data_IF_282457201512
#
_entry.id   IF_282457201512
#
_cell.length_a   1.000
_cell.length_b   1.000
_cell.length_c   1.000
_cell.angle_alpha   90.00
_cell.angle_beta   90.00
_cell.angle_gamma   90.00
#
_symmetry.space_group_name_H-M   'P 1'
#
loop_
_entity.id
_entity.type
_entity.pdbx_description
1 polymer ?
#
# COMPACT_ATOMS: atom_id res chain seq x y z
N UNK A 1 21.03 59.87 -9.25
CA UNK A 1 21.45 58.49 -8.34
C UNK A 1 20.30 58.32 -7.28
N UNK A 2 19.51 57.30 -7.23
CA UNK A 2 18.48 56.80 -6.16
C UNK A 2 19.16 56.28 -4.90
N UNK A 3 19.10 57.21 -3.80
CA UNK A 3 19.39 56.56 -2.73
C UNK A 3 19.28 57.05 -1.48
N UNK A 4 18.39 56.18 -0.88
CA UNK A 4 17.91 56.33 0.88
C UNK A 4 16.56 57.16 0.79
N UNK A 5 15.71 56.89 1.81
CA UNK A 5 14.71 57.03 1.99
C UNK A 5 13.40 57.36 0.96
N UNK A 6 12.70 56.34 0.89
CA UNK A 6 11.07 56.00 0.96
C UNK A 6 10.40 55.77 1.62
N UNK A 7 9.75 56.25 2.25
CA UNK A 7 8.39 56.02 3.35
C UNK A 7 8.33 55.03 4.40
N UNK A 8 8.69 55.71 5.88
CA UNK A 8 7.94 55.36 6.53
C UNK A 8 6.82 56.07 6.68
N UNK A 9 6.01 55.47 6.95
CA UNK A 9 4.22 55.93 7.61
C UNK A 9 3.11 54.99 7.12
N UNK A 10 2.30 54.00 7.60
CA UNK A 10 1.17 53.77 7.92
C UNK A 10 0.19 52.37 7.67
N UNK A 11 0.10 51.74 8.84
CA UNK A 11 -0.62 50.59 9.00
C UNK A 11 -0.45 49.40 10.06
N UNK A 12 -0.64 49.51 11.04
CA UNK A 12 -0.95 48.52 11.78
C UNK A 12 -2.37 47.84 11.25
N UNK A 13 -2.12 47.28 10.14
CA UNK A 13 -3.41 46.36 10.00
C UNK A 13 -3.12 44.89 10.54
N UNK A 14 -4.13 44.63 11.12
CA UNK A 14 -3.82 43.52 12.53
C UNK A 14 -3.22 42.51 11.63
N UNK A 15 -2.00 41.48 11.87
CA UNK A 15 -1.53 40.72 11.32
C UNK A 15 -3.11 39.69 11.62
N UNK A 16 -3.91 39.33 10.59
CA UNK A 16 -4.34 37.59 10.18
C UNK A 16 -3.32 37.09 9.80
N UNK A 17 -3.38 35.84 10.33
CA UNK A 17 -2.92 35.00 9.96
C UNK A 17 -3.31 34.47 9.60
N UNK A 18 -3.25 34.46 7.55
CA UNK A 18 -3.91 33.76 6.95
C UNK A 18 -3.51 32.07 7.05
N UNK A 19 -5.13 32.01 7.11
CA UNK A 19 -5.33 30.28 7.18
C UNK A 19 -4.75 29.11 6.18
N UNK A 20 -4.29 28.68 6.47
CA UNK A 20 -3.46 27.69 5.55
C UNK A 20 -5.12 26.80 5.19
N UNK A 21 -5.21 26.68 3.28
CA UNK A 21 -6.27 26.31 2.67
C UNK A 21 -5.30 24.73 2.56
N UNK A 22 -6.21 24.38 1.85
CA UNK A 22 -5.80 22.39 1.39
C UNK A 22 -7.21 22.86 0.13
N UNK A 23 -6.97 22.24 -1.47
CA UNK A 23 -8.42 22.46 -2.27
C UNK A 23 -7.67 20.93 -2.73
N UNK A 24 -7.46 20.14 -2.45
CA UNK A 24 -7.00 18.94 -2.92
C UNK A 24 -6.77 17.62 -1.73
N UNK A 25 -7.43 16.97 -1.47
CA UNK A 25 -6.62 15.52 -0.48
C UNK A 25 -7.23 14.18 -1.00
N UNK A 26 -6.58 13.73 -1.51
CA UNK A 26 -6.72 12.12 -1.98
C UNK A 26 -5.63 11.40 -1.74
N UNK A 27 -6.52 9.96 -1.52
CA UNK A 27 -5.54 8.51 -1.36
C UNK A 27 -5.39 8.24 -2.90
N UNK A 28 -4.06 7.99 -3.06
CA UNK A 28 -3.63 7.32 -4.24
C UNK A 28 -3.10 5.88 -3.56
N UNK A 29 -4.05 5.01 -4.46
CA UNK A 29 -3.81 3.35 -4.10
C UNK A 29 -3.43 2.70 -6.03
N UNK A 30 -2.29 2.02 -5.75
CA UNK A 30 -1.54 1.16 -6.63
C UNK A 30 -2.27 -0.05 -6.65
N UNK A 31 -2.27 -0.26 -8.11
CA UNK A 31 -3.37 -1.86 -8.25
C UNK A 31 -2.45 -2.75 -8.86
N UNK A 32 -2.40 -3.91 -8.50
CA UNK A 32 -1.82 -5.09 -10.27
C UNK A 32 -2.70 -5.30 -11.09
N UNK A 33 -2.67 -4.15 -11.72
CA UNK A 33 -3.42 -4.09 -13.28
C UNK A 33 -2.67 -3.31 -14.37
N UNK A 34 -2.54 -3.97 -15.33
CA UNK A 34 -2.08 -3.67 -16.73
C UNK A 34 -2.66 -2.31 -17.37
N UNK A 35 -4.01 -2.24 -17.09
CA UNK A 35 -4.89 -1.98 -17.79
C UNK A 35 -5.02 -0.37 -16.77
N UNK A 36 -5.29 -0.32 -15.71
CA UNK A 36 -5.63 0.53 -14.52
C UNK A 36 -5.12 0.51 -13.39
N UNK A 37 -3.83 0.72 -13.63
CA UNK A 37 -2.96 0.81 -12.27
C UNK A 37 -2.81 1.43 -11.10
N UNK A 38 -3.89 2.42 -11.43
CA UNK A 38 -3.71 3.54 -10.47
C UNK A 38 -5.88 3.77 -10.04
N UNK A 39 -5.95 3.99 -8.94
CA UNK A 39 -7.03 4.61 -8.32
C UNK A 39 -6.93 6.03 -7.25
N UNK A 40 -7.33 6.51 -7.64
CA UNK A 40 -7.95 7.90 -6.91
C UNK A 40 -9.14 8.02 -5.68
N UNK A 41 -9.04 8.37 -4.50
CA UNK A 41 -10.06 8.45 -3.12
C UNK A 41 -9.74 9.99 -3.13
N UNK A 42 -10.78 10.77 -3.84
CA UNK A 42 -10.88 12.11 -3.38
C UNK A 42 -11.41 12.20 -2.25
N UNK A 43 -11.38 13.14 -0.45
CA UNK A 43 -11.52 13.14 0.11
C UNK A 43 -11.81 14.78 0.43
N UNK A 44 -11.14 15.38 -0.39
CA UNK A 44 -10.84 17.23 -0.26
C UNK A 44 -11.27 17.58 -1.68
N UNK A 45 -11.95 18.04 -2.71
CA UNK A 45 -12.19 18.62 -3.82
C UNK A 45 -12.12 19.70 -4.04
N UNK A 46 -12.43 20.30 -2.77
CA UNK A 46 -13.51 22.32 -2.72
C UNK A 46 -11.54 22.58 -1.56
N UNK A 47 -12.16 24.11 -2.40
CA UNK A 47 -10.97 25.08 -0.84
C UNK A 47 -11.45 24.64 0.21
N UNK A 48 -10.72 24.42 1.50
CA UNK A 48 -11.20 23.55 2.11
C UNK A 48 -9.88 24.26 3.60
N UNK A 49 -10.22 25.65 4.64
CA UNK A 49 -9.35 25.39 5.67
C UNK A 49 -8.52 24.65 6.38
N UNK A 50 -7.78 24.49 6.19
CA UNK A 50 -6.73 23.64 7.15
C UNK A 50 -7.08 23.28 8.94
N UNK A 51 -7.51 24.53 9.61
CA UNK A 51 -8.11 24.94 11.11
C UNK A 51 -9.44 24.22 11.35
N UNK A 52 -10.23 23.86 10.09
CA UNK A 52 -11.54 23.22 9.93
C UNK A 52 -11.74 22.07 10.78
N UNK A 53 -13.08 21.92 11.18
CA UNK A 53 -13.22 20.55 11.64
C UNK A 53 -13.26 19.75 10.06
N UNK A 54 -13.65 20.22 8.85
CA UNK A 54 -13.66 19.34 8.00
C UNK A 54 -12.96 18.72 7.61
N UNK A 55 -11.32 19.72 7.55
CA UNK A 55 -10.23 18.92 7.11
C UNK A 55 -9.88 18.21 7.98
N UNK A 56 -9.97 18.62 9.22
CA UNK A 56 -9.40 17.40 10.30
C UNK A 56 -10.50 16.36 10.29
N UNK A 57 -11.23 15.68 10.15
CA UNK A 57 -12.51 14.89 9.55
C UNK A 57 -12.02 14.30 8.76
N UNK A 58 -11.69 14.48 7.25
CA UNK A 58 -11.27 14.35 6.14
C UNK A 58 -9.86 13.64 6.20
N UNK A 59 -9.15 14.45 7.12
CA UNK A 59 -7.67 13.47 7.12
C UNK A 59 -7.92 12.04 8.30
N UNK A 60 -8.24 12.34 9.46
CA UNK A 60 -8.71 11.43 10.30
C UNK A 60 -9.49 10.21 9.45
N UNK A 61 -10.53 10.37 8.52
CA UNK A 61 -11.28 9.28 7.16
C UNK A 61 -10.28 9.02 6.62
N UNK A 62 -9.14 9.57 5.91
CA UNK A 62 -7.68 9.13 5.49
C UNK A 62 -7.05 7.78 6.38
N UNK A 63 -6.98 8.74 7.27
CA UNK A 63 -5.90 7.45 8.40
C UNK A 63 -7.00 5.99 8.56
N UNK A 64 -8.13 6.52 9.03
CA UNK A 64 -8.63 4.49 8.64
C UNK A 64 -8.51 4.38 7.43
N UNK A 65 -8.80 4.69 6.46
CA UNK A 65 -9.29 3.84 5.43
C UNK A 65 -7.73 3.51 5.17
N UNK A 66 -6.64 4.13 5.22
CA UNK A 66 -5.39 3.87 5.23
C UNK A 66 -4.64 2.31 6.10
N UNK A 67 -5.03 2.44 7.48
CA UNK A 67 -5.23 1.29 8.34
C UNK A 67 -5.92 -0.01 7.79
N UNK A 68 -7.10 0.62 7.32
CA UNK A 68 -8.26 -1.02 6.93
C UNK A 68 -7.44 -1.13 5.46
N UNK A 69 -6.67 -1.07 4.52
CA UNK A 69 -6.10 -0.91 3.48
C UNK A 69 -5.17 -2.40 3.50
N UNK A 70 -4.14 -1.50 4.47
CA UNK A 70 -3.53 -2.02 4.89
C UNK A 70 -3.53 -3.54 5.70
N UNK A 71 -4.75 -3.70 6.27
CA UNK A 71 -4.90 -4.62 7.03
C UNK A 71 -5.18 -6.19 5.99
N UNK A 72 -5.96 -5.01 5.27
CA UNK A 72 -6.52 -6.32 3.82
C UNK A 72 -5.58 -6.79 3.06
N UNK A 73 -4.13 -5.86 2.77
CA UNK A 73 -3.14 -6.30 2.13
C UNK A 73 -2.09 -7.19 2.94
N UNK A 74 -2.11 -7.28 4.48
CA UNK A 74 -1.32 -8.13 5.21
C UNK A 74 -2.04 -9.67 4.99
N UNK A 75 -3.53 -9.54 5.39
CA UNK A 75 -4.54 -10.80 5.46
C UNK A 75 -4.12 -11.51 3.95
N UNK A 76 -4.10 -10.88 2.50
CA UNK A 76 -3.98 -11.68 1.56
C UNK A 76 -2.70 -12.20 0.95
N UNK A 77 -1.01 -11.65 1.74
CA UNK A 77 0.20 -12.20 1.90
C UNK A 77 0.06 -13.59 2.68
N UNK A 78 -0.95 -13.47 3.93
CA UNK A 78 -0.96 -14.38 4.72
C UNK A 78 -1.27 -15.96 3.76
N UNK A 79 -2.95 -15.03 3.09
CA UNK A 79 -3.19 -16.89 2.59
C UNK A 79 -2.49 -17.16 1.41
N UNK A 80 -2.22 -15.87 0.51
CA UNK A 80 -0.94 -16.56 -0.83
C UNK A 80 0.07 -17.45 -0.16
N UNK A 81 0.49 -17.36 1.26
CA UNK A 81 1.43 -17.96 1.56
C UNK A 81 1.03 -19.40 1.49
N UNK A 82 -0.36 -19.93 2.33
CA UNK A 82 -0.75 -20.94 2.36
C UNK A 82 -0.37 -22.06 1.51
N UNK A 83 -1.54 -21.02 0.38
CA UNK A 83 -1.58 -22.03 -1.07
C UNK A 83 -0.34 -21.73 -2.19
N UNK A 84 0.45 -20.82 -2.05
CA UNK A 84 1.68 -21.36 -2.99
C UNK A 84 2.62 -22.51 -2.06
N UNK A 85 2.73 -22.50 -0.98
CA UNK A 85 3.38 -23.67 -0.47
C UNK A 85 2.47 -24.92 -0.78
N UNK A 86 1.69 -25.37 -0.87
CA UNK A 86 1.03 -26.25 -1.23
C UNK A 86 0.85 -26.65 -2.81
N UNK A 87 0.78 -25.66 -3.79
CA UNK A 87 1.00 -25.93 -4.64
C UNK A 87 2.48 -26.38 -4.98
N UNK A 88 3.61 -25.15 -4.41
CA UNK A 88 5.10 -25.74 -4.63
C UNK A 88 5.75 -26.98 -4.18
N UNK A 89 4.68 -27.67 -2.84
CA UNK A 89 4.92 -28.94 -2.51
C UNK A 89 4.26 -30.18 -3.55
N UNK A 90 3.40 -29.67 -4.06
CA UNK A 90 2.84 -30.61 -5.03
C UNK A 90 3.38 -31.17 -6.63
N UNK A 91 3.89 -29.82 -6.88
CA UNK A 91 4.56 -29.71 -8.25
C UNK A 91 6.01 -30.35 -7.93
N UNK A 92 6.65 -30.35 -6.89
CA UNK A 92 7.70 -31.05 -6.56
C UNK A 92 7.53 -32.49 -6.19
N UNK A 93 6.43 -32.98 -5.67
CA UNK A 93 6.39 -34.00 -5.86
C UNK A 93 6.27 -35.01 -7.05
N UNK A 94 5.82 -34.26 -7.98
CA UNK A 94 5.16 -34.49 -9.23
C UNK A 94 6.65 -34.95 -9.76
N UNK A 95 7.71 -33.90 -9.74
CA UNK A 95 8.97 -33.99 -10.52
C UNK A 95 9.60 -34.88 -9.74
N UNK A 96 9.29 -35.37 -8.23
CA UNK A 96 10.08 -36.53 -7.83
C UNK A 96 9.72 -37.45 -8.58
N UNK A 97 8.31 -37.45 -8.50
CA UNK A 97 7.77 -38.86 -8.99
C UNK A 97 8.24 -39.59 -10.45
N UNK A 98 8.27 -38.45 -11.77
CA UNK A 98 8.53 -38.73 -12.50
C UNK A 98 10.02 -39.50 -12.79
N UNK A 99 11.12 -38.60 -12.01
CA UNK A 99 12.53 -39.70 -11.57
C UNK A 99 12.50 -40.67 -11.13
N UNK A 100 11.39 -41.48 -10.19
CA UNK A 100 11.47 -42.58 -9.75
C UNK A 100 10.88 -43.62 -10.69
N UNK A 101 10.14 -43.06 -11.65
CA UNK A 101 9.15 -43.52 -13.23
C UNK A 101 9.94 -43.81 -13.96
N UNK A 102 11.20 -43.04 -14.06
CA UNK A 102 12.37 -42.71 -15.04
C UNK A 102 13.89 -43.63 -14.54
N UNK A 103 14.00 -43.99 -13.11
CA UNK A 103 14.28 -45.00 -12.61
C UNK A 103 16.06 -44.21 -11.97
N UNK A 104 15.79 -42.95 -11.96
CA UNK A 104 17.08 -41.99 -12.04
C UNK A 104 16.87 -41.93 -10.11
N UNK A 105 15.99 -42.18 -9.41
CA UNK A 105 15.86 -42.60 -8.24
C UNK A 105 15.63 -43.68 -7.41
N UNK A 106 15.70 -44.11 -6.51
CA UNK A 106 15.02 -45.36 -5.87
C UNK A 106 13.64 -45.11 -5.12
N UNK A 107 13.10 -45.90 -4.62
CA UNK A 107 11.58 -45.73 -3.42
C UNK A 107 12.28 -45.21 -2.51
N UNK A 108 13.05 -45.49 -2.06
CA UNK A 108 12.99 -44.70 -0.30
C UNK A 108 13.53 -43.18 -0.31
N UNK A 109 14.59 -42.74 -1.71
CA UNK A 109 14.82 -41.66 -1.51
C UNK A 109 13.91 -40.39 -2.12
N UNK A 110 12.54 -41.47 -2.46
CA UNK A 110 11.31 -40.64 -3.33
C UNK A 110 10.33 -40.63 -1.98
N UNK A 111 10.29 -41.45 -1.52
CA UNK A 111 9.26 -41.07 0.04
C UNK A 111 9.88 -40.12 1.43
N UNK A 112 11.47 -40.48 1.07
CA UNK A 112 12.18 -39.46 1.92
C UNK A 112 11.91 -37.98 1.81
N UNK A 113 11.85 -37.66 0.22
CA UNK A 113 11.26 -36.54 -0.09
C UNK A 113 9.89 -36.03 -0.38
N UNK A 114 9.43 -36.99 0.01
CA UNK A 114 7.39 -37.00 0.12
C UNK A 114 7.32 -36.50 1.13
N UNK A 115 7.98 -37.45 2.18
CA UNK A 115 7.58 -36.27 3.88
C UNK A 115 7.79 -35.22 4.18
N UNK A 116 9.05 -34.82 3.85
CA UNK A 116 9.75 -33.58 3.69
C UNK A 116 8.82 -32.30 3.35
N UNK A 117 8.34 -33.05 2.16
CA UNK A 117 7.23 -31.66 1.19
C UNK A 117 5.58 -31.65 1.81
N UNK A 118 5.64 -32.46 2.62
CA UNK A 118 4.25 -32.69 3.06
C UNK A 118 4.16 -32.33 4.74
N UNK A 119 5.73 -31.95 5.19
CA UNK A 119 5.62 -31.71 6.46
C UNK A 119 5.10 -32.82 7.73
N UNK A 120 5.17 -34.17 7.54
CA UNK A 120 4.44 -35.43 8.19
C UNK A 120 5.49 -36.29 8.94
#
# INVERSE_FOLDING_TARGET
MFGGVGAVVGGITGGKRAHQKCTNLCIKITVSSMVSPVVYISLISTETAKDSGTYKKAYQDAQEILSLLQVICSAVEKTQQADRSTFSGADELRKWKQLLDEGVITREEFETKKRQLLDL
#
